data_IF_995985488321
#
_entry.id   IF_995985488321
#
_cell.length_a   1.000
_cell.length_b   1.000
_cell.length_c   1.000
_cell.angle_alpha   90.00
_cell.angle_beta   90.00
_cell.angle_gamma   90.00
#
_symmetry.space_group_name_H-M   'P 1'
#
loop_
_entity.id
_entity.type
_entity.pdbx_description
1 polymer ?
#
# COMPACT_ATOMS: atom_id res chain seq x y z
N UNK A 1 -57.37 -35.53 13.49
CA UNK A 1 -59.06 -35.20 12.33
C UNK A 1 -58.83 -33.55 12.27
N UNK A 2 -58.83 -32.79 11.09
CA UNK A 2 -59.94 -32.75 9.80
C UNK A 2 -58.96 -32.44 8.22
N UNK A 3 -59.02 -33.28 7.48
CA UNK A 3 -58.90 -33.08 6.19
C UNK A 3 -58.80 -31.98 5.14
N UNK A 4 -58.16 -31.43 4.26
CA UNK A 4 -58.28 -30.86 3.04
C UNK A 4 -59.37 -30.11 2.25
N UNK A 5 -59.83 -29.65 0.99
CA UNK A 5 -58.54 -29.94 0.10
C UNK A 5 -57.80 -28.62 -1.01
N UNK A 6 -57.92 -28.96 -2.08
CA UNK A 6 -56.70 -28.77 -3.23
C UNK A 6 -58.05 -27.96 -3.95
N UNK A 7 -57.57 -26.99 -4.64
CA UNK A 7 -57.91 -26.46 -5.82
C UNK A 7 -57.47 -26.14 -6.50
N UNK A 8 -57.14 -26.90 -7.69
CA UNK A 8 -56.19 -26.38 -8.98
C UNK A 8 -57.70 -26.12 -10.29
N UNK A 9 -57.04 -24.75 -10.70
CA UNK A 9 -57.60 -24.55 -11.83
C UNK A 9 -56.95 -23.65 -13.07
N UNK A 10 -56.52 -24.66 -13.96
CA UNK A 10 -55.80 -24.63 -15.43
C UNK A 10 -56.75 -24.07 -16.45
N UNK A 11 -56.46 -22.94 -16.90
CA UNK A 11 -57.37 -23.00 -18.71
C UNK A 11 -56.32 -21.65 -19.55
N UNK A 12 -55.49 -22.06 -20.98
CA UNK A 12 -56.37 -22.48 -21.75
C UNK A 12 -55.38 -21.06 -23.07
N UNK A 13 -54.66 -21.15 -23.66
CA UNK A 13 -54.12 -20.15 -24.64
C UNK A 13 -55.22 -20.20 -25.42
N UNK A 14 -54.59 -18.55 -25.90
CA UNK A 14 -54.99 -17.90 -27.49
C UNK A 14 -53.66 -17.51 -27.76
N UNK A 15 -53.88 -17.99 -29.27
CA UNK A 15 -52.85 -17.56 -29.94
C UNK A 15 -53.64 -16.28 -30.93
N UNK A 16 -52.56 -15.49 -31.30
CA UNK A 16 -53.55 -14.21 -32.21
C UNK A 16 -52.58 -13.50 -33.23
N UNK A 17 -51.27 -13.97 -34.23
CA UNK A 17 -50.98 -13.53 -34.90
C UNK A 17 -51.65 -12.44 -35.57
N UNK A 18 -51.10 -10.97 -36.02
CA UNK A 18 -51.38 -10.80 -37.87
C UNK A 18 -50.48 -9.96 -37.83
N UNK A 19 -49.82 -9.96 -39.29
CA UNK A 19 -49.37 -9.34 -39.86
C UNK A 19 -48.72 -8.42 -40.10
N UNK A 20 -47.13 -8.58 -40.24
CA UNK A 20 -46.27 -7.38 -40.97
C UNK A 20 -46.70 -6.88 -42.23
N UNK A 21 -46.80 -5.66 -41.96
CA UNK A 21 -46.49 -4.10 -43.53
C UNK A 21 -45.31 -3.73 -42.77
N UNK A 22 -44.44 -4.57 -43.98
CA UNK A 22 -42.96 -3.55 -44.37
C UNK A 22 -43.40 -2.06 -45.14
N UNK A 23 -42.40 -1.18 -44.44
CA UNK A 23 -42.15 0.08 -44.68
C UNK A 23 -40.43 -0.11 -45.07
N UNK A 24 -40.43 1.07 -46.02
CA UNK A 24 -39.06 0.89 -46.66
C UNK A 24 -38.07 1.69 -46.26
N UNK A 25 -36.61 1.00 -46.00
CA UNK A 25 -35.90 1.75 -45.07
C UNK A 25 -35.23 2.67 -45.90
N UNK A 26 -35.75 4.49 -45.45
CA UNK A 26 -34.65 5.11 -45.83
C UNK A 26 -33.31 5.39 -45.15
N UNK A 27 -32.47 5.36 -46.11
CA UNK A 27 -30.93 5.71 -45.57
C UNK A 27 -30.81 7.10 -45.44
N UNK A 28 -30.55 7.37 -44.21
CA UNK A 28 -30.44 9.04 -43.65
C UNK A 28 -28.48 8.25 -43.40
N UNK A 29 -27.74 9.64 -44.18
CA UNK A 29 -26.70 9.49 -44.20
C UNK A 29 -26.35 10.45 -42.92
N UNK A 30 -25.56 9.71 -41.79
CA UNK A 30 -24.90 10.41 -40.72
C UNK A 30 -23.59 11.12 -40.95
N UNK A 31 -23.73 12.57 -40.88
CA UNK A 31 -22.39 13.40 -41.48
C UNK A 31 -20.79 12.67 -40.39
N UNK A 32 -20.16 12.37 -41.02
CA UNK A 32 -19.00 11.81 -40.57
C UNK A 32 -18.29 13.46 -39.74
N UNK A 33 -18.60 12.36 -38.10
CA UNK A 33 -18.06 13.01 -36.92
C UNK A 33 -16.43 13.14 -37.14
N UNK A 34 -15.63 14.18 -37.77
CA UNK A 34 -14.47 14.42 -37.63
C UNK A 34 -13.54 13.78 -35.91
N UNK A 35 -12.80 13.17 -36.04
CA UNK A 35 -11.87 12.84 -34.97
C UNK A 35 -10.89 13.50 -34.48
N UNK A 36 -10.87 14.61 -33.51
CA UNK A 36 -9.99 15.56 -33.55
C UNK A 36 -8.95 14.64 -32.15
N UNK A 37 -7.77 14.92 -32.93
CA UNK A 37 -6.62 13.97 -32.14
C UNK A 37 -6.82 14.32 -30.54
N UNK A 38 -7.20 13.38 -30.38
CA UNK A 38 -7.01 12.96 -28.69
C UNK A 38 -5.42 13.28 -28.35
N UNK A 39 -5.01 14.34 -27.67
CA UNK A 39 -4.06 14.97 -27.01
C UNK A 39 -3.24 13.63 -26.40
N UNK A 40 -2.22 13.34 -27.01
CA UNK A 40 -1.29 12.31 -26.25
C UNK A 40 -0.74 13.14 -25.33
N UNK A 41 -1.49 12.48 -23.92
CA UNK A 41 -0.83 13.16 -22.89
C UNK A 41 0.75 12.69 -22.23
N UNK A 42 1.88 13.40 -22.52
CA UNK A 42 3.48 13.27 -22.72
C UNK A 42 3.38 12.71 -21.12
N UNK A 43 3.56 11.07 -21.03
CA UNK A 43 3.87 10.21 -19.76
C UNK A 43 5.35 11.02 -19.51
N UNK A 44 5.24 11.74 -18.64
CA UNK A 44 6.51 12.21 -17.89
C UNK A 44 7.27 10.93 -17.91
N UNK A 45 9.02 10.47 -18.07
CA UNK A 45 9.47 9.64 -18.23
C UNK A 45 9.77 9.24 -17.15
N UNK A 46 9.52 7.62 -17.04
CA UNK A 46 9.41 7.25 -15.58
C UNK A 46 11.28 7.02 -15.23
N UNK A 47 11.45 7.48 -14.15
CA UNK A 47 12.61 7.64 -13.51
C UNK A 47 13.24 6.27 -13.60
N UNK A 48 14.76 6.03 -14.16
CA UNK A 48 14.91 4.90 -14.40
C UNK A 48 14.84 4.06 -12.92
N UNK A 49 14.76 2.72 -13.05
CA UNK A 49 14.34 1.95 -11.87
C UNK A 49 15.85 1.46 -11.33
N UNK A 50 16.41 2.10 -10.23
CA UNK A 50 17.73 1.60 -10.24
C UNK A 50 17.56 -0.22 -9.92
N UNK A 51 19.06 -0.76 -10.06
CA UNK A 51 19.10 -2.01 -10.25
C UNK A 51 19.44 -2.47 -9.07
N UNK A 52 19.50 -3.01 -8.40
CA UNK A 52 19.90 -3.38 -6.60
C UNK A 52 20.32 -4.31 -6.79
N UNK A 53 20.71 -4.86 -8.03
CA UNK A 53 21.25 -6.10 -8.18
C UNK A 53 22.81 -5.62 -8.13
N UNK A 54 23.16 -4.58 -9.07
CA UNK A 54 24.11 -4.21 -9.34
C UNK A 54 24.84 -3.11 -8.73
N UNK A 55 24.10 -2.24 -7.75
CA UNK A 55 24.39 -0.97 -6.53
C UNK A 55 24.11 -1.10 -5.44
N UNK A 56 24.50 -0.52 -4.57
CA UNK A 56 24.05 -1.06 -2.75
C UNK A 56 22.58 -0.34 -2.58
N UNK A 57 22.15 -0.81 -2.64
CA UNK A 57 20.50 -0.01 -2.36
C UNK A 57 19.91 -0.58 -0.54
N UNK A 58 19.32 0.39 -0.44
CA UNK A 58 18.76 0.32 1.17
C UNK A 58 17.50 0.86 1.45
N UNK A 59 16.44 0.11 2.07
CA UNK A 59 15.36 0.69 1.75
C UNK A 59 15.27 1.15 3.71
N UNK A 60 14.92 2.63 3.72
CA UNK A 60 14.37 3.05 4.83
C UNK A 60 12.78 3.36 5.47
N UNK A 61 12.87 2.43 6.62
CA UNK A 61 11.18 2.32 6.43
C UNK A 61 10.74 2.77 7.59
N UNK A 62 9.28 3.52 7.79
CA UNK A 62 8.78 3.90 8.87
C UNK A 62 7.69 3.45 9.02
N UNK A 63 7.31 3.19 10.47
CA UNK A 63 6.08 2.21 11.35
C UNK A 63 5.15 3.81 11.54
N UNK A 64 3.93 3.13 12.22
CA UNK A 64 3.19 3.76 12.63
C UNK A 64 2.60 5.29 12.27
N UNK A 65 3.12 5.87 11.36
CA UNK A 65 2.25 7.29 10.70
C UNK A 65 0.67 6.92 10.09
N UNK A 66 0.60 8.20 9.79
CA UNK A 66 1.00 8.96 9.75
C UNK A 66 0.99 10.17 10.69
N UNK A 67 1.94 10.68 11.16
CA UNK A 67 1.99 11.52 12.54
C UNK A 67 2.29 12.71 12.78
N UNK A 68 2.39 13.38 13.73
CA UNK A 68 2.73 14.99 13.45
C UNK A 68 4.11 15.08 13.06
N UNK A 69 4.86 14.46 12.92
CA UNK A 69 6.24 15.00 12.32
C UNK A 69 6.68 14.18 10.83
N UNK A 70 5.28 13.33 10.34
CA UNK A 70 5.39 12.95 8.73
C UNK A 70 5.62 13.86 7.87
N UNK A 71 4.98 15.22 7.65
CA UNK A 71 5.11 15.99 6.93
C UNK A 71 6.68 16.55 7.35
N UNK A 72 7.46 16.91 8.04
CA UNK A 72 8.36 17.42 8.28
C UNK A 72 9.57 16.39 7.41
N UNK A 73 9.37 14.76 7.45
CA UNK A 73 9.88 14.39 7.12
C UNK A 73 9.62 13.63 5.63
N UNK A 74 8.68 14.04 4.88
CA UNK A 74 7.82 14.20 3.65
C UNK A 74 8.78 15.67 2.74
N UNK A 75 9.03 16.51 3.63
CA UNK A 75 9.82 17.77 3.61
C UNK A 75 11.70 17.25 3.05
N UNK A 76 11.86 16.78 4.25
CA UNK A 76 13.11 16.26 4.26
C UNK A 76 13.62 15.31 3.31
N UNK A 77 12.75 14.43 3.09
CA UNK A 77 13.11 12.89 1.84
C UNK A 77 12.98 13.65 0.29
N UNK A 78 12.18 14.62 0.50
CA UNK A 78 12.16 15.35 -1.54
C UNK A 78 12.97 16.57 -1.28
N UNK A 79 13.87 17.03 -0.46
CA UNK A 79 14.92 17.73 -0.51
C UNK A 79 15.79 16.73 -0.63
N UNK A 80 16.37 15.59 -0.34
CA UNK A 80 17.21 14.64 -0.67
C UNK A 80 16.72 13.99 -1.43
N UNK A 81 15.75 13.98 -2.63
CA UNK A 81 14.97 12.85 -3.69
C UNK A 81 14.83 11.68 -3.22
N UNK A 82 14.90 11.16 -1.66
CA UNK A 82 14.90 9.83 -1.56
C UNK A 82 13.50 9.01 -1.48
N UNK A 83 13.40 7.79 -1.82
CA UNK A 83 12.27 7.47 -1.64
C UNK A 83 12.38 6.73 -0.41
N UNK A 84 11.43 6.26 0.22
CA UNK A 84 11.05 5.69 1.52
C UNK A 84 9.37 4.82 1.57
N UNK A 85 9.73 3.72 2.56
CA UNK A 85 8.34 2.66 2.42
C UNK A 85 7.87 2.93 3.90
N UNK A 86 6.62 3.40 3.86
CA UNK A 86 5.71 3.72 5.35
C UNK A 86 4.91 3.19 5.32
N UNK A 87 4.41 2.46 6.52
CA UNK A 87 3.59 1.06 6.90
C UNK A 87 2.57 1.77 8.00
N UNK A 88 1.67 2.05 7.86
CA UNK A 88 0.40 3.29 8.03
C UNK A 88 -0.53 2.16 9.08
N UNK A 89 -0.68 2.80 10.39
CA UNK A 89 -2.11 2.63 11.09
C UNK A 89 -3.31 2.93 10.23
N UNK A 90 -4.44 1.97 10.42
CA UNK A 90 -5.72 2.35 9.51
C UNK A 90 -5.92 3.61 10.21
N UNK A 91 -6.43 3.70 11.56
CA UNK A 91 -6.95 4.87 11.95
C UNK A 91 -6.33 6.50 12.15
N UNK A 92 -4.90 6.12 12.21
CA UNK A 92 -3.75 7.28 12.01
C UNK A 92 -4.30 7.72 10.53
N UNK A 93 -4.74 7.06 9.13
CA UNK A 93 -4.78 7.38 7.69
C UNK A 93 -5.83 8.02 7.69
N UNK A 94 -7.20 7.60 8.87
CA UNK A 94 -8.21 8.27 8.93
C UNK A 94 -8.30 9.86 9.12
N UNK A 95 -7.45 9.69 10.50
CA UNK A 95 -7.12 11.09 11.25
C UNK A 95 -6.87 11.96 10.03
N UNK A 96 -5.45 11.77 9.44
CA UNK A 96 -4.68 12.26 8.84
C UNK A 96 -4.24 11.93 7.46
N UNK A 97 -6.09 11.72 6.38
CA UNK A 97 -5.64 11.21 5.21
C UNK A 97 -5.04 12.29 4.09
N UNK A 98 -4.51 13.76 4.22
CA UNK A 98 -3.96 14.47 3.81
C UNK A 98 -2.73 13.64 3.86
N UNK A 99 -2.08 13.45 4.46
CA UNK A 99 -0.69 13.28 4.93
C UNK A 99 -0.68 12.29 4.08
N UNK A 100 -1.12 10.86 4.24
CA UNK A 100 -1.44 9.70 3.69
C UNK A 100 -1.17 9.47 2.24
N UNK A 101 -2.17 10.78 1.41
CA UNK A 101 -2.30 11.04 -0.04
C UNK A 101 -0.66 12.14 -0.39
N UNK A 102 -0.09 12.41 0.73
CA UNK A 102 1.17 13.35 0.21
C UNK A 102 2.22 12.21 0.22
N UNK A 103 2.24 11.49 0.75
CA UNK A 103 3.39 10.17 0.72
C UNK A 103 3.03 9.54 -0.44
N UNK A 104 2.30 9.11 -0.84
CA UNK A 104 1.65 8.44 -1.95
C UNK A 104 2.01 9.53 -3.21
N UNK A 105 1.80 10.65 -3.43
CA UNK A 105 1.98 11.61 -4.06
C UNK A 105 3.27 12.14 -4.46
N UNK A 106 3.90 11.52 -3.54
CA UNK A 106 5.62 12.00 -3.60
C UNK A 106 6.59 11.09 -3.82
N UNK A 107 5.70 10.03 -4.24
CA UNK A 107 6.22 8.55 -4.37
C UNK A 107 6.49 7.27 -3.42
N UNK A 108 6.04 7.85 -2.49
CA UNK A 108 6.67 7.25 -1.67
C UNK A 108 5.71 5.39 -1.64
N UNK A 109 6.36 4.05 -1.04
CA UNK A 109 5.56 3.22 -0.30
C UNK A 109 4.30 3.22 0.20
N UNK A 110 3.50 2.87 0.22
CA UNK A 110 2.66 2.02 1.53
C UNK A 110 2.34 1.20 1.74
N UNK A 111 2.64 -0.22 3.31
CA UNK A 111 1.92 -0.74 3.34
C UNK A 111 1.22 -0.09 4.44
N UNK A 112 -0.06 -1.51 4.65
CA UNK A 112 -0.66 -1.83 5.72
C UNK A 112 -0.07 -2.37 7.21
N UNK A 113 -0.29 -1.43 8.58
CA UNK A 113 0.09 -1.56 9.74
C UNK A 113 -0.81 -1.87 11.06
N UNK A 114 -1.51 -2.90 10.55
CA UNK A 114 -2.70 -3.23 10.88
C UNK A 114 -4.02 -1.93 11.28
N UNK A 115 -5.44 -2.08 11.60
CA UNK A 115 -5.81 -0.80 12.00
C UNK A 115 -6.05 -0.31 13.18
N UNK A 116 -5.70 -0.95 14.63
CA UNK A 116 -5.44 -0.45 15.45
C UNK A 116 -4.24 -0.37 16.27
N UNK A 117 -3.28 -1.24 15.86
CA UNK A 117 -2.05 -1.39 15.97
C UNK A 117 -1.75 -2.63 16.89
N UNK A 118 -2.77 -3.82 16.67
CA UNK A 118 -3.08 -4.54 18.26
C UNK A 118 -2.03 -5.76 17.67
N UNK A 119 -1.30 -6.65 18.41
CA UNK A 119 -0.81 -7.91 18.32
C UNK A 119 -1.60 -8.96 17.64
N UNK A 120 -1.27 -8.93 16.21
CA UNK A 120 -1.97 -9.99 15.36
C UNK A 120 -2.05 -11.41 15.88
N UNK A 121 -1.10 -12.13 16.24
CA UNK A 121 -1.55 -13.44 16.67
C UNK A 121 -2.10 -13.40 18.32
N UNK A 122 -1.92 -12.67 18.78
CA UNK A 122 -3.18 -12.35 19.90
C UNK A 122 -4.80 -12.15 19.79
N UNK A 123 -5.41 -12.15 18.09
CA UNK A 123 -6.43 -12.06 18.11
C UNK A 123 -7.09 -13.32 17.15
N UNK A 124 -8.43 -13.27 17.42
CA UNK A 124 -9.28 -14.11 16.78
C UNK A 124 -9.04 -14.23 15.59
N UNK A 125 -9.45 -14.94 14.72
CA UNK A 125 -8.97 -14.81 12.99
C UNK A 125 -9.81 -14.03 12.05
N UNK A 126 -11.17 -13.62 12.85
CA UNK A 126 -11.96 -12.74 12.41
C UNK A 126 -11.51 -11.25 12.98
N UNK A 127 -10.98 -10.88 14.06
CA UNK A 127 -10.51 -10.03 13.92
C UNK A 127 -9.61 -9.40 13.84
N UNK A 128 -8.25 -10.56 13.51
CA UNK A 128 -6.84 -10.48 12.85
C UNK A 128 -7.28 -10.33 11.51
N UNK A 129 -8.41 -10.63 10.59
CA UNK A 129 -9.00 -10.25 9.43
C UNK A 129 -9.25 -9.09 9.62
N UNK A 130 -10.41 -8.44 9.84
CA UNK A 130 -10.76 -6.70 10.09
C UNK A 130 -9.72 -6.23 10.42
N UNK A 131 -8.67 -6.38 11.39
CA UNK A 131 -7.67 -5.48 11.64
C UNK A 131 -6.65 -5.09 10.35
N UNK A 132 -6.51 -6.27 8.96
CA UNK A 132 -6.23 -6.14 7.93
C UNK A 132 -6.42 -5.31 7.19
N UNK A 133 -8.12 -5.86 6.50
CA UNK A 133 -8.69 -5.63 5.45
C UNK A 133 -9.83 -4.14 5.92
N UNK A 134 -9.71 -3.88 7.18
CA UNK A 134 -10.31 -2.14 7.19
C UNK A 134 -9.35 -1.41 6.94
N UNK A 135 -8.07 -1.81 7.34
CA UNK A 135 -6.80 -0.81 6.91
C UNK A 135 -6.68 -0.72 5.02
N UNK A 136 -6.96 -2.16 4.84
CA UNK A 136 -6.73 -1.96 3.23
C UNK A 136 -7.89 -1.10 2.81
N UNK A 137 -9.22 -1.02 2.80
CA UNK A 137 -10.42 -0.10 2.48
C UNK A 137 -9.98 1.52 2.80
N UNK A 138 -9.47 1.81 3.75
CA UNK A 138 -8.83 3.29 4.96
C UNK A 138 -7.64 3.49 3.65
N UNK A 139 -6.92 2.79 3.49
CA UNK A 139 -5.49 3.21 2.57
C UNK A 139 -6.55 3.24 1.01
N UNK A 140 -7.23 2.06 0.36
CA UNK A 140 -7.84 2.46 -0.89
C UNK A 140 -8.55 3.97 -0.80
N UNK A 141 -9.21 4.45 0.18
CA UNK A 141 -10.34 5.16 0.34
C UNK A 141 -9.13 6.90 0.10
N UNK A 142 -7.95 6.71 1.07
CA UNK A 142 -6.88 7.70 0.80
C UNK A 142 -6.42 8.10 0.24
N UNK A 143 -5.95 7.17 -0.79
CA UNK A 143 -4.66 6.48 -1.93
C UNK A 143 -5.25 6.50 -3.01
N UNK A 144 -6.67 5.81 -3.72
CA UNK A 144 -6.71 5.43 -4.94
C UNK A 144 -6.40 3.94 -4.67
N UNK A 145 -6.23 3.43 -4.00
CA UNK A 145 -5.22 1.73 -4.24
C UNK A 145 -5.41 1.03 -2.95
N UNK A 146 -5.26 0.16 -3.10
CA UNK A 146 -5.14 -0.92 -1.78
C UNK A 146 -3.33 -1.36 -1.99
N UNK A 147 -2.61 -1.18 -1.06
CA UNK A 147 -1.17 -1.83 -0.61
C UNK A 147 -1.25 -3.10 -0.69
N UNK A 148 0.27 -3.49 -1.39
CA UNK A 148 1.00 -4.87 -1.57
C UNK A 148 1.31 -5.61 -0.17
N UNK A 149 1.48 -4.83 0.42
CA UNK A 149 2.76 -4.72 1.34
C UNK A 149 1.99 -4.62 3.31
N UNK A 150 2.39 -5.55 3.93
CA UNK A 150 2.09 -4.97 5.14
C UNK A 150 2.84 -5.36 6.24
N UNK A 151 3.20 -4.93 7.46
CA UNK A 151 4.19 -5.30 9.02
C UNK A 151 3.14 -5.71 10.02
N UNK A 152 3.76 -6.37 10.38
CA UNK A 152 2.56 -6.86 11.50
C UNK A 152 3.56 -5.69 12.90
N UNK A 153 2.15 -4.87 13.73
CA UNK A 153 2.56 -4.55 14.29
C UNK A 153 3.67 -5.62 15.64
N UNK A 154 4.63 -4.36 16.37
CA UNK A 154 5.93 -5.22 16.72
C UNK A 154 6.85 -5.90 16.55
N UNK A 155 6.40 -6.96 14.93
CA UNK A 155 7.10 -7.92 14.27
C UNK A 155 6.22 -9.16 14.96
N UNK A 156 5.30 -9.33 15.44
CA UNK A 156 4.73 -10.50 16.08
C UNK A 156 3.92 -11.01 14.96
N UNK A 157 4.42 -12.24 14.52
CA UNK A 157 3.95 -12.72 13.08
C UNK A 157 3.42 -14.27 13.71
N UNK A 158 2.72 -15.33 12.86
CA UNK A 158 3.10 -16.04 12.78
C UNK A 158 1.93 -17.03 11.55
N UNK A 159 1.87 -17.93 11.25
CA UNK A 159 1.38 -19.01 10.19
C UNK A 159 -0.07 -18.46 10.09
N UNK A 160 -1.05 -18.18 11.12
CA UNK A 160 -2.39 -17.89 10.29
C UNK A 160 -2.16 -16.36 10.27
N UNK A 161 -1.57 -15.05 10.70
CA UNK A 161 -1.07 -14.02 10.02
C UNK A 161 -0.44 -13.38 8.77
N UNK A 162 0.11 -14.56 8.37
CA UNK A 162 0.84 -14.66 6.87
C UNK A 162 -0.46 -15.36 6.11
N UNK A 163 -1.25 -16.47 6.34
CA UNK A 163 -2.52 -16.97 5.42
C UNK A 163 -2.83 -15.45 5.34
N UNK A 164 -4.12 -14.92 6.65
CA UNK A 164 -4.62 -13.60 6.53
C UNK A 164 -4.14 -13.14 5.40
N UNK A 165 -3.19 -12.32 6.18
CA UNK A 165 -2.17 -10.98 4.75
C UNK A 165 -2.39 -11.92 3.29
N UNK A 166 -2.03 -13.28 3.03
CA UNK A 166 -2.05 -13.80 1.89
C UNK A 166 -3.56 -13.54 1.30
N UNK A 167 -4.16 -14.15 1.84
CA UNK A 167 -6.05 -13.83 1.20
C UNK A 167 -6.43 -12.19 1.15
N UNK A 168 -5.63 -11.50 1.06
CA UNK A 168 -6.00 -9.82 0.89
C UNK A 168 -4.55 -9.53 0.19
N UNK A 169 -3.99 -10.49 -0.49
CA UNK A 169 -3.05 -10.10 -1.66
C UNK A 169 -2.05 -9.23 -0.87
N UNK A 170 -1.42 -9.55 0.61
CA UNK A 170 0.16 -8.52 1.25
C UNK A 170 0.81 -9.82 1.44
N UNK A 171 2.32 -9.13 1.12
CA UNK A 171 3.36 -9.73 1.35
C UNK A 171 3.86 -8.96 2.58
N UNK A 172 4.15 -9.96 3.61
CA UNK A 172 4.94 -9.02 4.95
C UNK A 172 6.07 -8.71 4.48
N UNK A 173 6.52 -8.05 5.56
CA UNK A 173 7.85 -7.18 5.38
C UNK A 173 7.75 -6.90 6.95
N UNK A 174 9.74 -7.79 7.05
CA UNK A 174 9.62 -6.93 8.54
C UNK A 174 11.37 -6.31 7.91
N UNK A 175 12.17 -6.41 9.29
CA UNK A 175 13.47 -6.02 8.76
C UNK A 175 14.74 -6.57 8.78
N UNK A 176 16.05 -5.63 8.74
CA UNK A 176 17.02 -6.02 8.89
C UNK A 176 17.88 -5.92 9.74
N UNK A 177 17.11 -4.64 10.97
CA UNK A 177 17.87 -4.00 11.33
C UNK A 177 16.73 -2.82 12.20
N UNK A 178 16.71 -2.68 13.17
CA UNK A 178 16.00 -1.98 14.25
C UNK A 178 16.82 -0.54 14.64
N UNK A 179 16.16 0.34 15.20
CA UNK A 179 16.97 1.53 15.87
C UNK A 179 16.50 1.71 17.13
N UNK A 180 15.55 0.69 17.62
CA UNK A 180 15.06 1.13 18.86
C UNK A 180 14.68 2.90 19.25
N UNK A 181 14.08 3.17 18.19
CA UNK A 181 14.21 4.81 18.58
C UNK A 181 13.21 5.35 19.10
N UNK A 182 11.68 4.40 19.04
CA UNK A 182 10.87 4.20 20.10
C UNK A 182 11.11 4.88 21.64
N UNK A 183 12.19 3.75 22.08
CA UNK A 183 13.00 3.80 23.15
C UNK A 183 14.17 4.55 23.82
N UNK A 184 15.39 4.76 22.26
CA UNK A 184 16.05 5.43 22.46
C UNK A 184 16.07 7.36 22.73
N UNK A 185 15.26 7.46 22.29
CA UNK A 185 14.82 8.80 21.89
C UNK A 185 15.86 9.96 21.73
N UNK A 186 16.88 9.96 20.83
CA UNK A 186 18.19 10.27 21.04
C UNK A 186 18.98 10.50 19.45
N UNK A 187 18.56 11.77 18.95
CA UNK A 187 18.68 12.08 17.45
C UNK A 187 20.01 11.95 16.96
N UNK A 188 21.12 11.55 17.77
CA UNK A 188 22.64 11.60 17.04
C UNK A 188 22.60 9.87 17.14
N UNK A 189 22.44 9.39 18.68
CA UNK A 189 22.29 7.95 18.72
C UNK A 189 21.45 7.02 17.94
N UNK A 190 20.28 7.62 17.20
CA UNK A 190 19.52 6.91 15.98
C UNK A 190 20.24 7.49 15.26
N UNK A 191 20.65 8.21 14.67
CA UNK A 191 21.55 8.14 13.61
C UNK A 191 22.49 7.69 13.52
N UNK A 192 23.53 7.24 14.26
CA UNK A 192 24.59 6.59 14.60
C UNK A 192 24.27 5.24 14.40
N UNK A 193 22.94 4.85 14.93
CA UNK A 193 22.64 2.77 14.86
C UNK A 193 22.25 3.33 13.52
N UNK A 194 21.31 3.76 12.34
CA UNK A 194 20.81 3.76 11.25
C UNK A 194 22.36 3.22 10.25
N UNK A 195 23.30 4.31 10.53
CA UNK A 195 24.61 4.53 9.85
C UNK A 195 25.53 3.14 10.15
N UNK A 196 25.57 2.73 11.27
CA UNK A 196 25.97 1.55 12.04
C UNK A 196 25.33 0.19 11.21
N UNK A 197 23.77 0.40 11.36
CA UNK A 197 23.23 -1.00 10.42
C UNK A 197 23.31 -1.25 9.21
N UNK A 198 23.66 0.12 8.41
CA UNK A 198 23.58 0.43 7.22
C UNK A 198 24.57 -1.13 6.12
N UNK A 199 23.48 -1.82 5.63
CA UNK A 199 24.29 -2.72 4.38
C UNK A 199 23.53 -2.56 3.40
N UNK A 200 23.72 -3.40 1.91
CA UNK A 200 22.82 -3.85 1.13
C UNK A 200 22.45 -4.57 1.04
N UNK A 201 20.61 -4.14 0.60
CA UNK A 201 19.51 -4.62 0.71
C UNK A 201 19.22 -4.95 2.12
N UNK A 202 19.77 -3.95 2.87
CA UNK A 202 19.01 -3.76 4.35
C UNK A 202 17.56 -3.18 4.03
N UNK A 203 16.71 -3.33 4.76
CA UNK A 203 15.64 -2.91 5.43
C UNK A 203 16.04 -1.92 6.96
N UNK A 204 15.23 -1.22 6.95
CA UNK A 204 15.64 -0.19 8.27
C UNK A 204 14.62 0.12 9.22
N UNK A 205 14.13 -0.36 10.33
CA UNK A 205 12.98 -0.07 10.77
C UNK A 205 13.01 1.88 11.67
N UNK A 206 12.25 2.32 11.52
CA UNK A 206 11.92 3.39 12.36
C UNK A 206 10.81 4.49 12.53
N UNK A 207 10.58 5.37 13.13
CA UNK A 207 9.35 5.62 13.53
C UNK A 207 9.41 6.99 12.92
N UNK A 208 7.76 7.21 12.30
CA UNK A 208 7.83 8.82 11.59
C UNK A 208 6.84 9.32 12.48
N UNK A 209 6.36 8.48 13.36
CA UNK A 209 5.96 9.66 14.95
C UNK A 209 7.08 9.84 16.18
N UNK A 210 8.09 9.33 15.86
CA UNK A 210 9.14 9.87 16.77
C UNK A 210 10.40 11.32 16.73
N UNK A 211 10.54 12.13 17.16
CA UNK A 211 10.48 13.62 16.65
C UNK A 211 12.11 13.61 16.32
N UNK A 212 12.96 12.50 17.13
CA UNK A 212 14.42 12.35 17.08
C UNK A 212 14.85 11.81 16.04
N UNK A 213 13.89 10.81 15.36
CA UNK A 213 14.33 10.21 14.50
C UNK A 213 14.21 10.97 13.29
N UNK A 214 12.59 11.62 13.07
CA UNK A 214 12.73 12.96 12.03
C UNK A 214 13.85 13.86 12.22
N UNK A 215 14.29 13.92 12.84
CA UNK A 215 15.30 15.09 13.22
C UNK A 215 16.92 14.45 12.85
N UNK A 216 17.00 12.93 12.56
CA UNK A 216 18.49 13.01 12.35
C UNK A 216 18.36 12.33 10.75
N UNK A 217 17.27 11.68 10.16
CA UNK A 217 17.10 11.68 8.89
C UNK A 217 17.76 12.83 7.87
N UNK A 218 17.78 14.21 7.62
CA UNK A 218 19.00 14.89 7.00
C UNK A 218 20.52 14.26 6.93
N UNK A 219 20.77 13.95 7.87
CA UNK A 219 22.58 13.39 8.43
C UNK A 219 22.41 11.89 7.93
N UNK A 220 20.99 11.35 8.29
CA UNK A 220 21.86 9.95 7.83
C UNK A 220 21.77 9.68 6.23
N UNK A 221 20.58 10.42 5.84
CA UNK A 221 20.41 10.74 4.08
C UNK A 221 21.70 11.13 3.06
N UNK A 222 22.46 12.44 3.84
CA UNK A 222 23.74 12.42 3.55
C UNK A 222 24.96 11.62 3.22
N UNK A 223 24.71 10.60 5.01
CA UNK A 223 26.11 9.81 5.25
C UNK A 223 26.10 8.63 4.26
N UNK A 224 24.68 7.99 4.02
CA UNK A 224 24.27 7.08 3.09
C UNK A 224 24.30 7.17 2.05
N UNK A 225 24.46 8.43 1.23
CA UNK A 225 24.86 8.89 -0.05
C UNK A 225 26.56 8.62 -0.22
N UNK A 226 26.66 9.70 0.52
CA UNK A 226 28.48 9.12 0.62
C UNK A 226 28.91 8.07 0.63
N UNK A 227 28.78 7.07 1.29
CA UNK A 227 28.89 5.59 1.49
C UNK A 227 28.28 4.73 -0.02
N UNK A 228 27.88 5.50 -0.82
CA UNK A 228 27.36 5.16 -2.51
C UNK A 228 25.90 4.11 -2.29
N UNK A 229 25.02 4.37 -1.06
CA UNK A 229 23.42 3.84 -1.16
C UNK A 229 22.52 4.65 -2.09
N UNK A 230 21.89 3.70 -2.59
CA UNK A 230 20.60 4.15 -3.01
C UNK A 230 19.45 3.87 -2.54
N UNK A 231 18.79 4.85 -1.97
CA UNK A 231 17.60 4.94 -0.96
C UNK A 231 16.53 4.76 -1.49
N UNK A 232 15.79 3.28 -1.83
CA UNK A 232 14.59 2.75 -2.15
C UNK A 232 13.41 2.64 -1.42
N UNK A 233 12.40 1.80 -2.28
CA UNK A 233 10.87 1.37 -1.31
C UNK A 233 11.71 -0.31 -1.32
N UNK A 234 10.69 -0.70 -0.41
CA UNK A 234 10.84 -2.42 -0.11
C UNK A 234 10.52 -2.80 -1.32
N UNK A 235 9.77 -2.77 -2.48
CA UNK A 235 9.48 -3.18 -3.43
C UNK A 235 10.43 -3.30 -4.79
N UNK A 236 10.99 -2.03 -4.58
CA UNK A 236 12.28 -1.44 -5.46
C UNK A 236 13.81 -2.00 -4.99
N UNK A 237 13.66 -2.80 -3.18
CA UNK A 237 14.56 -3.22 -2.77
C UNK A 237 14.15 -5.04 -3.37
N UNK A 238 13.27 -5.28 -3.17
CA UNK A 238 13.17 -7.06 -3.42
C UNK A 238 13.28 -7.28 -4.58
N UNK A 239 13.08 -6.87 -5.66
CA UNK A 239 13.22 -7.14 -7.06
C UNK A 239 11.46 -7.75 -6.91
N UNK A 240 11.61 -8.07 -8.47
CA UNK A 240 10.44 -9.17 -8.88
C UNK A 240 10.14 -10.47 -8.36
N UNK A 241 9.11 -10.87 -8.19
CA UNK A 241 8.76 -12.60 -7.31
C UNK A 241 8.77 -12.65 -6.07
N UNK A 242 9.82 -11.48 -5.32
CA UNK A 242 10.19 -11.57 -3.61
C UNK A 242 8.84 -11.26 -2.72
N UNK A 243 7.42 -10.53 -3.10
CA UNK A 243 6.92 -9.68 -2.40
C UNK A 243 5.96 -10.92 -3.12
N UNK A 244 5.02 -12.12 -3.26
CA UNK A 244 4.00 -12.65 -3.59
C UNK A 244 2.59 -12.87 -2.01
N UNK A 245 1.81 -12.67 -2.46
CA UNK A 245 1.04 -12.69 -1.52
C UNK A 245 1.27 -13.78 -0.30
N UNK A 246 1.10 -13.36 1.51
CA UNK A 246 1.39 -14.36 2.74
C UNK A 246 3.30 -14.86 2.36
N UNK A 247 3.89 -14.16 1.49
CA UNK A 247 5.24 -14.36 1.45
C UNK A 247 6.26 -13.40 2.80
N UNK A 248 7.56 -13.95 2.76
CA UNK A 248 7.69 -12.93 4.13
C UNK A 248 8.89 -12.72 3.83
N UNK A 249 9.68 -10.95 3.50
CA UNK A 249 10.60 -10.65 3.66
C UNK A 249 11.32 -9.76 4.36
N UNK A 250 12.61 -9.54 4.58
CA UNK A 250 13.32 -10.28 4.18
C UNK A 250 13.63 -11.65 4.45
N UNK A 251 14.15 -12.92 3.85
CA UNK A 251 14.17 -14.25 4.68
C UNK A 251 14.89 -14.13 5.54
#
# INVERSE_FOLDING_TARGET
MVKRPVAALALAAVASAPAALALPAQASAAPAASASPAAAASAKPAAARVDCAKVKCIALTFDDGPGPYTARLLDTLKKHKAKATFFLVGKRVEERRKLARRIAREGHEIGNHSYSHQSLPALPDFELTEELSRTQDVLRRAIGRRPRLMRPPYGHTDARVRAAAGRLGLAQVLWTGTTLDWSLRDTRRIGDTVLRLARPNGVILMHDVVPQTVKAIPRVLRELRKRGYHLVTVSALAGPGRLAPGASFPR
#
